data_IF_353759641791
#
_entry.id   IF_353759641791
#
_cell.length_a   1.000
_cell.length_b   1.000
_cell.length_c   1.000
_cell.angle_alpha   90.00
_cell.angle_beta   90.00
_cell.angle_gamma   90.00
#
_symmetry.space_group_name_H-M   'P 1'
#
loop_
_entity.id
_entity.type
_entity.pdbx_description
1 polymer ?
#
# COMPACT_ATOMS: atom_id res chain seq x y z
N UNK A 1 -17.56 -2.45 -2.69
CA UNK A 1 -16.98 -1.24 -2.61
C UNK A 1 -15.73 -1.69 -3.95
N UNK A 2 -15.22 -2.64 -4.20
CA UNK A 2 -14.49 -2.74 -5.10
C UNK A 2 -14.85 -2.56 -6.20
N UNK A 3 -14.47 -1.88 -7.59
CA UNK A 3 -14.26 -1.92 -8.65
C UNK A 3 -13.67 -3.10 -10.18
N UNK A 4 -14.17 -4.11 -9.70
CA UNK A 4 -13.10 -4.98 -10.17
C UNK A 4 -12.83 -4.52 -11.57
N UNK A 5 -14.34 -4.76 -12.14
CA UNK A 5 -14.43 -4.38 -13.91
C UNK A 5 -13.31 -3.35 -14.37
N UNK A 6 -13.43 -2.25 -13.49
CA UNK A 6 -12.34 -1.28 -13.80
C UNK A 6 -10.71 -1.62 -14.04
N UNK A 7 -10.28 -2.77 -12.71
CA UNK A 7 -9.33 -3.47 -12.20
C UNK A 7 -9.34 -4.53 -13.67
N UNK A 8 -10.10 -5.36 -14.31
CA UNK A 8 -9.54 -6.18 -15.03
C UNK A 8 -9.59 -5.40 -16.84
N UNK A 9 -10.13 -4.23 -16.68
CA UNK A 9 -10.33 -3.18 -18.31
C UNK A 9 -9.07 -2.46 -18.15
N UNK A 10 -8.44 -2.14 -17.08
CA UNK A 10 -6.97 -1.72 -16.96
C UNK A 10 -5.98 -2.42 -17.71
N UNK A 11 -5.66 -1.10 -18.39
CA UNK A 11 -3.72 -2.20 -19.31
C UNK A 11 -2.81 -2.82 -17.87
N UNK A 12 -1.92 -3.29 -18.28
CA UNK A 12 -1.11 -3.56 -17.81
C UNK A 12 0.27 -3.49 -18.66
N UNK A 13 0.99 -2.70 -17.48
CA UNK A 13 2.30 -2.14 -18.31
C UNK A 13 3.46 -2.91 -18.03
N UNK A 14 4.21 -2.84 -18.75
CA UNK A 14 5.31 -4.59 -18.77
C UNK A 14 6.36 -4.30 -18.50
N UNK A 15 6.61 -3.00 -19.26
CA UNK A 15 8.17 -2.49 -19.51
C UNK A 15 8.43 -0.99 -18.05
N UNK A 16 9.14 -1.30 -17.32
CA UNK A 16 10.45 -2.14 -17.43
C UNK A 16 10.00 -3.41 -16.36
N UNK A 17 8.92 -3.02 -15.99
CA UNK A 17 8.52 -4.00 -14.44
C UNK A 17 6.63 -3.94 -14.67
N UNK A 18 6.18 -5.47 -14.48
CA UNK A 18 4.79 -5.35 -14.25
C UNK A 18 4.01 -4.21 -13.22
N UNK A 19 3.49 -3.50 -14.03
CA UNK A 19 1.94 -2.77 -13.06
C UNK A 19 0.86 -2.69 -13.96
N UNK A 20 -0.14 -2.04 -12.65
CA UNK A 20 -1.46 -1.13 -13.80
C UNK A 20 -1.79 -0.32 -11.98
N UNK A 21 -1.91 0.64 -12.72
CA UNK A 21 -2.44 1.88 -12.11
C UNK A 21 -4.01 2.10 -12.47
N UNK A 22 -5.31 2.07 -11.05
CA UNK A 22 -6.20 2.04 -11.67
C UNK A 22 -6.91 3.18 -10.44
N UNK A 23 -7.04 4.58 -11.27
CA UNK A 23 -8.53 5.77 -10.66
C UNK A 23 -9.71 4.88 -10.42
N UNK A 24 -10.18 5.81 -9.35
CA UNK A 24 -11.44 5.66 -9.07
C UNK A 24 -11.95 4.24 -8.67
N UNK A 25 -11.15 2.91 -8.01
CA UNK A 25 -10.95 1.80 -7.86
C UNK A 25 -12.28 1.65 -6.97
N UNK A 26 -12.16 2.73 -5.91
CA UNK A 26 -13.38 2.25 -4.92
C UNK A 26 -14.63 2.92 -5.47
N UNK A 27 -16.36 2.70 -5.44
CA UNK A 27 -17.10 3.71 -5.50
C UNK A 27 -17.07 4.55 -4.83
N UNK A 28 -18.01 5.58 -4.98
CA UNK A 28 -18.10 6.53 -4.14
C UNK A 28 -17.95 6.79 -2.75
N UNK A 29 -19.35 5.85 -2.92
CA UNK A 29 -19.75 5.76 -1.69
C UNK A 29 -18.62 4.86 -0.62
N UNK A 30 -18.69 3.51 -0.79
CA UNK A 30 -17.48 2.84 -0.21
C UNK A 30 -16.21 3.36 -0.06
N UNK A 31 -15.70 4.49 -0.65
CA UNK A 31 -14.48 5.64 -0.41
C UNK A 31 -14.79 6.18 0.82
N UNK A 32 -15.86 7.10 0.80
CA UNK A 32 -16.47 7.67 1.40
C UNK A 32 -16.59 7.33 2.90
N UNK A 33 -17.13 5.55 2.66
CA UNK A 33 -17.20 5.05 4.12
C UNK A 33 -15.97 4.49 4.40
N UNK A 34 -15.59 3.83 3.58
CA UNK A 34 -14.05 3.68 4.03
C UNK A 34 -13.11 4.97 4.73
N UNK A 35 -12.92 6.02 4.50
CA UNK A 35 -12.89 7.17 5.38
C UNK A 35 -12.83 7.43 6.05
N UNK A 36 -14.80 7.68 6.42
CA UNK A 36 -15.18 7.43 7.99
C UNK A 36 -14.48 6.77 8.97
N UNK A 37 -14.85 5.44 8.38
CA UNK A 37 -14.02 4.32 9.84
C UNK A 37 -12.77 3.97 9.50
N UNK A 38 -11.52 5.10 8.76
CA UNK A 38 -10.32 4.88 8.87
C UNK A 38 -9.90 5.02 10.07
N UNK A 39 -9.08 4.23 10.54
CA UNK A 39 -8.33 3.99 11.77
C UNK A 39 -7.60 5.15 12.59
N UNK A 40 -7.46 5.54 13.55
CA UNK A 40 -6.49 6.08 14.39
C UNK A 40 -5.12 5.47 14.13
N UNK A 41 -4.07 6.00 13.29
CA UNK A 41 -3.07 5.50 12.87
C UNK A 41 -2.21 6.39 14.45
N UNK A 42 -1.14 5.76 14.98
CA UNK A 42 -0.75 5.98 15.91
C UNK A 42 0.73 6.95 15.84
N UNK A 43 1.28 7.31 14.36
CA UNK A 43 2.38 8.00 13.49
C UNK A 43 2.51 7.61 12.41
N UNK A 44 3.80 8.09 12.35
CA UNK A 44 4.30 7.92 10.65
C UNK A 44 4.98 6.22 10.95
N UNK A 45 4.89 5.60 9.83
CA UNK A 45 5.10 4.67 9.00
C UNK A 45 4.11 3.66 8.56
N UNK A 46 4.74 2.28 8.53
CA UNK A 46 3.79 1.07 8.55
C UNK A 46 3.06 0.75 9.72
N UNK A 47 1.56 0.28 9.81
CA UNK A 47 1.11 -0.20 11.17
C UNK A 47 0.25 -1.45 10.81
N UNK A 48 0.71 -2.28 11.02
CA UNK A 48 0.39 -3.99 11.12
C UNK A 48 -1.12 -4.30 12.00
N UNK A 49 -2.34 -4.52 11.11
CA UNK A 49 -3.28 -4.63 12.08
C UNK A 49 -3.40 -4.96 12.95
N UNK A 50 -2.80 -5.82 13.65
CA UNK A 50 -3.10 -6.07 15.46
C UNK A 50 -2.67 -4.84 16.51
N UNK A 51 -1.90 -3.24 16.05
CA UNK A 51 -1.53 -2.47 16.10
C UNK A 51 -2.47 -0.76 16.34
N UNK A 52 -3.87 -1.59 15.51
CA UNK A 52 -4.98 -0.32 15.29
C UNK A 52 -6.29 -1.25 15.47
N UNK A 53 -7.16 -0.32 15.57
CA UNK A 53 -8.57 -0.67 15.70
C UNK A 53 -9.34 -0.55 14.27
N UNK A 54 -9.10 -1.64 13.73
CA UNK A 54 -9.88 -2.02 12.45
C UNK A 54 -11.19 -2.39 12.79
N UNK A 55 -12.21 -1.71 12.07
CA UNK A 55 -13.42 -1.41 12.55
C UNK A 55 -14.54 -1.43 11.35
N UNK A 56 -15.87 -1.37 10.90
CA UNK A 56 -17.10 -0.54 10.27
C UNK A 56 -16.55 -1.04 8.69
N UNK A 57 -16.86 0.00 7.67
CA UNK A 57 -16.48 0.22 6.25
C UNK A 57 -15.08 -0.09 5.56
N UNK A 58 -14.07 0.26 7.09
CA UNK A 58 -12.65 0.18 6.66
C UNK A 58 -12.35 -1.32 6.72
N UNK A 59 -12.99 -2.14 7.78
CA UNK A 59 -13.08 -3.51 7.76
C UNK A 59 -13.52 -4.16 6.50
N UNK A 60 -14.45 -3.96 6.17
CA UNK A 60 -14.95 -4.25 4.99
C UNK A 60 -14.22 -4.39 3.79
N UNK A 61 -13.80 -3.08 3.70
CA UNK A 61 -12.63 -2.90 2.28
C UNK A 61 -11.56 -3.80 2.15
N UNK A 62 -10.96 -3.72 3.62
CA UNK A 62 -9.80 -4.75 3.94
C UNK A 62 -10.68 -6.81 3.49
N UNK A 63 -11.48 -7.21 4.07
CA UNK A 63 -12.37 -8.07 3.63
C UNK A 63 -12.51 -7.99 2.24
N UNK A 64 -13.07 -7.10 1.70
CA UNK A 64 -13.00 -7.50 0.06
C UNK A 64 -11.45 -7.23 -0.31
N UNK A 65 -10.27 -6.36 -0.35
CA UNK A 65 -8.90 -6.71 -0.69
C UNK A 65 -8.39 -8.50 -0.41
N UNK A 66 -8.59 -9.06 0.93
CA UNK A 66 -8.08 -10.08 1.16
C UNK A 66 -9.13 -11.36 0.40
N UNK A 67 -10.25 -10.82 -0.15
CA UNK A 67 -11.29 -12.16 -0.45
C UNK A 67 -10.46 -12.42 -1.53
N UNK A 68 -11.51 -13.49 -1.83
CA UNK A 68 -10.72 -14.45 -3.54
C UNK A 68 -11.25 -14.09 -4.35
N UNK A 69 -12.03 -12.86 -5.18
CA UNK A 69 -12.20 -11.98 -6.21
C UNK A 69 -11.20 -11.20 -6.39
N UNK A 70 -10.81 -10.50 -5.83
CA UNK A 70 -9.55 -9.65 -6.16
C UNK A 70 -8.54 -10.38 -5.72
N UNK A 71 -8.11 -11.55 -5.09
CA UNK A 71 -6.87 -12.10 -5.36
C UNK A 71 -6.89 -13.24 -6.75
N UNK A 72 -8.40 -13.86 -6.97
CA UNK A 72 -8.33 -13.94 -8.64
C UNK A 72 -7.84 -13.14 -9.79
N UNK A 73 -8.55 -11.87 -9.57
CA UNK A 73 -8.30 -11.06 -10.16
C UNK A 73 -6.85 -10.19 -10.71
N UNK A 74 -6.28 -10.19 -9.48
CA UNK A 74 -4.79 -9.96 -9.40
C UNK A 74 -3.85 -11.27 -9.65
N UNK A 75 -4.02 -12.24 -9.70
CA UNK A 75 -3.58 -13.38 -10.15
C UNK A 75 -3.66 -13.36 -11.81
N UNK A 76 -5.06 -13.47 -11.86
CA UNK A 76 -5.25 -13.71 -13.97
C UNK A 76 -4.64 -12.45 -14.49
N UNK A 77 -4.30 -11.22 -13.63
CA UNK A 77 -4.24 -9.68 -14.83
C UNK A 77 -2.25 -10.08 -14.45
N UNK A 78 -1.89 -10.66 -13.66
CA UNK A 78 -0.35 -10.50 -13.54
C UNK A 78 0.31 -11.80 -14.31
N UNK A 79 -0.61 -12.62 -14.26
CA UNK A 79 -0.29 -14.16 -14.97
C UNK A 79 0.73 -15.37 -13.66
N UNK A 80 0.28 -14.89 -12.44
CA UNK A 80 0.83 -14.95 -11.18
C UNK A 80 -0.11 -15.84 -10.40
N UNK A 81 0.44 -17.35 -9.99
CA UNK A 81 -0.13 -18.29 -9.23
C UNK A 81 -0.45 -17.42 -7.44
N UNK A 82 -1.12 -16.87 -7.08
CA UNK A 82 -1.75 -16.86 -5.63
C UNK A 82 -2.02 -17.54 -4.85
N UNK A 83 -2.56 -18.87 -4.88
CA UNK A 83 -3.48 -19.77 -4.23
C UNK A 83 -2.57 -20.11 -3.08
N UNK A 84 -3.07 -19.86 -2.27
CA UNK A 84 -2.76 -19.94 -1.05
C UNK A 84 -1.27 -19.59 -0.73
N UNK A 85 -1.18 -18.60 -1.12
CA UNK A 85 0.42 -17.48 -1.00
C UNK A 85 -0.62 -16.85 0.42
N UNK A 86 0.48 -16.66 1.36
CA UNK A 86 0.54 -15.60 2.35
C UNK A 86 -0.08 -14.30 1.97
N UNK A 87 -0.69 -13.59 2.17
CA UNK A 87 -0.99 -11.80 2.52
C UNK A 87 -0.66 -10.99 3.85
N UNK A 88 0.01 -10.52 3.85
CA UNK A 88 -0.07 -9.58 4.96
C UNK A 88 -0.34 -8.21 4.75
N UNK A 89 -0.48 -7.18 5.10
CA UNK A 89 -1.36 -6.07 5.01
C UNK A 89 -0.65 -4.74 6.06
N UNK A 90 -0.57 -3.50 5.91
CA UNK A 90 -0.37 -2.54 6.62
C UNK A 90 -0.88 -1.26 6.02
N UNK A 91 -1.28 -0.46 7.43
CA UNK A 91 -1.72 1.30 7.16
C UNK A 91 -1.06 2.18 7.49
N UNK A 92 -0.72 2.79 6.20
CA UNK A 92 -0.18 4.20 6.51
C UNK A 92 -1.23 5.83 7.19
N UNK A 93 -1.13 6.70 8.28
CA UNK A 93 -1.95 7.45 8.08
C UNK A 93 -1.28 8.98 7.71
N UNK A 94 0.08 9.08 8.08
CA UNK A 94 1.61 10.18 8.08
C UNK A 94 2.54 9.86 7.45
N UNK A 95 3.02 10.96 6.82
CA UNK A 95 4.49 10.72 6.02
C UNK A 95 5.24 11.63 6.11
N UNK A 96 6.46 11.32 6.85
CA UNK A 96 7.62 12.46 7.30
C UNK A 96 8.75 12.33 5.84
N UNK A 97 8.81 14.21 5.92
CA UNK A 97 9.82 14.36 5.38
C UNK A 97 10.65 13.57 4.35
N UNK A 98 11.71 12.22 4.99
CA UNK A 98 12.49 11.59 5.13
C UNK A 98 11.72 10.08 4.62
N UNK A 99 10.74 9.88 4.41
CA UNK A 99 9.91 8.64 3.62
C UNK A 99 10.36 8.85 2.54
N UNK A 100 10.19 8.21 1.74
CA UNK A 100 9.85 8.02 0.19
C UNK A 100 11.15 7.82 -0.96
N UNK A 101 12.37 7.46 0.31
CA UNK A 101 13.50 6.89 -0.61
C UNK A 101 13.26 5.61 -1.62
N UNK A 102 14.19 5.81 -2.88
CA UNK A 102 14.35 4.71 -3.77
C UNK A 102 14.46 3.72 -3.30
N UNK A 103 13.61 2.80 -3.67
CA UNK A 103 13.76 0.85 -3.68
C UNK A 103 13.24 0.13 -4.25
N UNK A 104 13.70 -1.09 -4.14
CA UNK A 104 12.64 -1.37 -4.75
C UNK A 104 12.24 -2.38 -3.70
N UNK A 105 11.24 -3.50 -3.63
CA UNK A 105 10.48 -4.25 -3.04
C UNK A 105 11.55 -5.43 -2.42
N UNK A 106 11.13 -5.94 -1.24
CA UNK A 106 11.73 -7.27 -0.53
C UNK A 106 11.76 -8.14 -1.46
N UNK A 107 12.19 -9.16 -1.92
CA UNK A 107 12.43 -10.20 -2.74
C UNK A 107 11.42 -11.66 -2.14
N UNK A 108 10.86 -11.49 -0.95
CA UNK A 108 9.63 -12.23 -0.20
C UNK A 108 8.50 -11.60 -1.21
N UNK A 109 8.49 -10.58 -1.35
CA UNK A 109 7.23 -10.06 -2.05
C UNK A 109 6.43 -10.62 -3.20
N UNK A 110 5.74 -10.85 -3.86
CA UNK A 110 5.27 -11.66 -4.75
C UNK A 110 4.71 -10.25 -5.90
N UNK A 111 3.48 -9.77 -4.91
CA UNK A 111 2.64 -8.57 -6.03
C UNK A 111 2.68 -7.51 -4.48
N UNK A 112 2.32 -6.42 -4.75
CA UNK A 112 2.14 -5.58 -3.72
C UNK A 112 1.26 -4.51 -4.78
N UNK A 113 0.12 -4.17 -3.55
CA UNK A 113 -0.92 -3.28 -3.69
C UNK A 113 -0.86 -2.52 -2.78
N UNK A 114 -1.21 -0.80 -3.15
CA UNK A 114 -0.90 0.42 -2.60
C UNK A 114 -2.50 0.95 -2.84
N UNK A 115 -3.53 1.00 -2.35
CA UNK A 115 -4.90 1.67 -2.25
C UNK A 115 -4.58 2.84 -1.37
N UNK A 116 -4.90 3.64 -1.69
CA UNK A 116 -5.02 5.79 -1.44
C UNK A 116 -6.67 5.95 -0.81
N UNK A 117 -6.20 6.49 0.17
CA UNK A 117 -7.45 7.46 0.58
C UNK A 117 -7.66 8.19 1.21
N UNK A 118 -6.68 8.82 0.81
CA UNK A 118 -6.86 10.57 0.53
C UNK A 118 -7.91 11.39 0.22
N UNK A 119 -8.02 12.69 0.46
CA UNK A 119 -8.96 14.03 -0.49
C UNK A 119 -8.73 13.49 -1.86
N UNK A 120 -9.82 13.83 -2.83
CA UNK A 120 -10.06 13.60 -4.58
C UNK A 120 -8.63 14.17 -4.95
N UNK A 121 -8.33 15.36 -4.70
CA UNK A 121 -7.05 15.99 -5.07
C UNK A 121 -6.16 16.00 -3.96
N UNK A 122 -4.63 16.23 -4.80
CA UNK A 122 -3.63 16.00 -3.84
C UNK A 122 -2.88 17.09 -3.86
N UNK A 123 -3.50 17.90 -2.31
CA UNK A 123 -2.57 19.18 -2.46
C UNK A 123 -1.05 19.24 -3.03
N UNK A 124 -0.11 18.41 -3.37
CA UNK A 124 1.11 18.99 -3.32
C UNK A 124 2.03 17.94 -4.27
N UNK A 125 3.31 18.56 -4.52
CA UNK A 125 4.17 18.23 -5.89
C UNK A 125 4.66 16.26 -5.49
N UNK A 126 5.20 16.93 -3.66
CA UNK A 126 5.79 16.04 -3.05
C UNK A 126 4.93 14.79 -3.10
N UNK A 127 5.06 13.45 -2.83
CA UNK A 127 4.52 12.57 -2.07
C UNK A 127 3.66 11.94 -3.03
N UNK A 128 3.52 12.14 -4.41
CA UNK A 128 3.57 11.11 -4.84
C UNK A 128 4.19 10.03 -5.45
N UNK A 129 3.76 9.16 -5.48
CA UNK A 129 4.50 7.87 -5.89
C UNK A 129 4.99 7.58 -7.32
N UNK A 130 6.55 7.46 -7.67
CA UNK A 130 6.95 7.06 -9.13
C UNK A 130 7.09 6.12 -9.07
N UNK A 131 7.39 5.37 -10.50
CA UNK A 131 7.70 4.29 -11.02
C UNK A 131 9.19 4.43 -11.43
N UNK A 132 10.10 3.89 -11.25
CA UNK A 132 11.37 4.89 -11.71
C UNK A 132 12.03 3.54 -12.81
N UNK A 133 12.86 4.08 -13.83
CA UNK A 133 13.67 3.23 -14.73
C UNK A 133 14.73 2.77 -13.89
N UNK A 134 15.43 3.85 -12.65
CA UNK A 134 17.00 3.35 -12.72
C UNK A 134 16.52 3.20 -10.81
N UNK A 135 17.77 2.93 -9.98
CA UNK A 135 17.78 3.03 -8.78
C UNK A 135 18.07 4.44 -8.21
N UNK A 136 18.61 5.35 -9.03
CA UNK A 136 19.29 6.71 -8.59
C UNK A 136 18.10 8.22 -8.53
N UNK A 137 17.92 8.27 -9.63
CA UNK A 137 16.98 9.55 -9.71
C UNK A 137 15.47 8.90 -9.61
N UNK A 138 14.83 10.02 -9.13
CA UNK A 138 13.29 10.50 -8.82
C UNK A 138 12.85 10.88 -10.17
N UNK A 139 13.83 11.61 -10.94
CA UNK A 139 12.73 12.46 -11.89
C UNK A 139 13.20 11.52 -13.44
N UNK A 140 13.70 10.54 -13.38
CA UNK A 140 13.62 9.62 -14.15
C UNK A 140 12.28 8.58 -14.07
N UNK A 141 11.66 8.96 -13.99
CA UNK A 141 9.91 7.87 -13.51
C UNK A 141 8.95 7.55 -15.14
N UNK A 142 8.60 6.12 -14.65
CA UNK A 142 8.09 6.08 -16.08
C UNK A 142 6.31 6.43 -15.75
N UNK A 143 6.18 6.45 -14.62
CA UNK A 143 4.63 6.65 -13.99
C UNK A 143 4.99 7.92 -12.72
N UNK A 144 3.90 8.98 -12.77
CA UNK A 144 3.54 9.45 -11.61
C UNK A 144 2.21 9.37 -10.85
N UNK A 145 1.97 8.64 -9.97
CA UNK A 145 1.02 8.45 -8.76
C UNK A 145 0.26 9.25 -8.09
N UNK A 146 -0.47 10.23 -8.46
CA UNK A 146 -0.77 10.87 -7.35
C UNK A 146 -1.91 9.86 -6.38
N UNK A 147 -1.53 10.61 -4.49
CA UNK A 147 -2.30 9.03 -3.79
C UNK A 147 -3.36 9.70 -3.79
N UNK A 148 -4.21 10.19 -4.69
CA UNK A 148 -5.84 10.82 -4.51
C UNK A 148 -6.55 9.29 -4.02
N UNK A 149 -8.04 9.50 -3.56
CA UNK A 149 -8.69 8.74 -2.70
C UNK A 149 -9.00 7.78 -3.51
N UNK A 150 -9.30 6.44 -3.59
CA UNK A 150 -9.54 5.44 -4.60
C UNK A 150 -8.51 4.85 -6.09
N UNK A 151 -7.32 5.39 -5.78
CA UNK A 151 -6.40 5.17 -6.69
C UNK A 151 -5.55 3.95 -6.01
N UNK A 152 -5.90 3.45 -6.84
CA UNK A 152 -5.00 1.84 -6.69
C UNK A 152 -3.75 1.57 -7.67
N UNK A 153 -2.75 1.59 -7.11
CA UNK A 153 -1.48 0.35 -7.75
C UNK A 153 -1.18 -0.96 -7.39
N UNK A 154 -1.06 -1.73 -7.98
CA UNK A 154 -0.64 -3.17 -8.14
C UNK A 154 0.45 -2.96 -9.23
N UNK A 155 1.56 -3.67 -8.26
CA UNK A 155 3.05 -4.36 -9.29
C UNK A 155 3.07 -5.66 -9.05
N UNK A 156 3.83 -6.43 -10.14
CA UNK A 156 4.63 -7.37 -9.56
C UNK A 156 6.10 -6.33 -8.98
N UNK A 157 6.44 -7.50 -8.05
CA UNK A 157 8.08 -7.19 -7.51
C UNK A 157 8.86 -7.85 -8.71
N UNK A 158 10.24 -7.21 -9.02
CA UNK A 158 11.11 -7.57 -9.76
C UNK A 158 12.38 -6.98 -8.92
N UNK A 159 13.50 -7.39 -9.62
CA UNK A 159 14.92 -6.63 -9.47
C UNK A 159 14.76 -5.11 -9.54
N UNK A 160 14.41 -4.58 -10.96
CA UNK A 160 14.71 -3.49 -11.39
C UNK A 160 12.79 -2.21 -11.01
N UNK A 161 12.23 -3.08 -10.06
CA UNK A 161 10.55 -2.68 -9.76
C UNK A 161 11.07 -1.63 -8.58
N UNK A 162 12.25 -0.31 -9.03
CA UNK A 162 12.22 0.76 -8.31
C UNK A 162 11.48 1.66 -8.25
N UNK A 163 11.07 2.11 -6.80
CA UNK A 163 10.07 3.43 -6.75
C UNK A 163 10.02 4.09 -5.70
N UNK A 164 9.91 5.44 -5.51
CA UNK A 164 9.94 6.37 -4.86
C UNK A 164 9.08 7.59 -5.24
N UNK A 165 9.25 8.11 -4.01
CA UNK A 165 8.72 9.94 -4.17
C UNK A 165 9.23 11.30 -3.32
N UNK A 166 9.04 12.46 -4.44
CA UNK A 166 9.61 13.43 -3.24
C UNK A 166 9.43 13.88 -1.86
N UNK A 167 10.21 14.45 -1.41
CA UNK A 167 10.06 14.51 0.31
C UNK A 167 8.47 14.90 0.27
N UNK A 168 7.80 14.70 1.08
CA UNK A 168 6.38 15.01 1.82
C UNK A 168 6.05 14.72 3.21
N UNK A 169 6.02 15.79 3.72
CA UNK A 169 5.01 15.58 5.56
C UNK A 169 3.90 16.01 5.66
N UNK A 170 3.10 15.04 6.13
CA UNK A 170 1.34 15.43 6.26
C UNK A 170 0.58 14.03 6.35
N UNK A 171 -0.67 13.96 6.42
CA UNK A 171 -1.54 13.40 6.29
C UNK A 171 -0.92 12.53 5.12
N UNK A 172 -1.06 11.14 4.54
CA UNK A 172 -1.24 10.16 3.71
C UNK A 172 -1.67 9.17 3.92
N UNK A 173 -2.84 8.96 3.82
CA UNK A 173 -3.51 8.06 4.28
C UNK A 173 -3.47 6.67 3.08
N UNK A 174 -3.01 5.18 3.40
CA UNK A 174 -2.99 4.42 2.39
C UNK A 174 -3.19 2.70 2.58
N UNK A 175 -3.41 1.77 2.53
CA UNK A 175 -3.30 0.55 2.61
C UNK A 175 -2.48 -0.18 1.60
N UNK A 176 -1.73 -0.89 1.98
CA UNK A 176 -0.36 -1.67 1.72
C UNK A 176 -0.26 -2.86 1.99
N UNK A 177 -1.12 -4.01 0.76
CA UNK A 177 -1.24 -5.04 0.65
C UNK A 177 -0.39 -5.93 -0.31
N UNK A 178 0.06 -7.13 0.42
CA UNK A 178 1.49 -7.73 0.28
C UNK A 178 0.64 -9.35 0.11
N UNK A 179 1.00 -10.20 -1.70
CA UNK A 179 1.18 -11.26 -1.55
C UNK A 179 2.76 -12.00 -1.41
N UNK A 180 2.88 -12.69 -0.52
CA UNK A 180 4.36 -13.28 -0.06
C UNK A 180 4.88 -14.11 -0.12
N UNK A 181 6.18 -14.92 -0.15
CA UNK A 181 6.68 -16.18 -0.79
C UNK A 181 6.09 -17.09 0.36
N UNK A 182 5.98 -17.08 1.52
CA UNK A 182 6.08 -17.76 2.53
C UNK A 182 5.04 -17.40 3.91
N UNK A 183 4.58 -18.10 5.06
CA UNK A 183 4.22 -17.71 6.41
C UNK A 183 5.60 -16.89 7.04
N UNK A 184 6.85 -17.51 7.01
CA UNK A 184 7.80 -16.90 8.06
C UNK A 184 7.82 -15.09 7.61
N UNK A 185 7.93 -15.16 6.67
CA UNK A 185 7.80 -13.39 5.99
C UNK A 185 7.09 -12.80 6.99
N UNK A 186 5.75 -13.49 6.89
CA UNK A 186 4.46 -12.74 7.68
C UNK A 186 4.75 -12.68 9.44
N UNK A 187 5.39 -13.77 9.76
CA UNK A 187 5.98 -13.81 11.49
C UNK A 187 6.33 -12.66 11.34
N UNK A 188 7.75 -12.72 10.52
CA UNK A 188 8.92 -11.83 10.86
C UNK A 188 8.57 -10.61 10.86
N UNK A 189 7.95 -9.83 9.74
CA UNK A 189 7.27 -8.35 9.68
C UNK A 189 6.26 -7.80 10.98
N UNK A 190 5.36 -9.24 11.18
CA UNK A 190 4.54 -8.64 12.68
C UNK A 190 5.38 -8.16 13.60
N UNK A 191 6.27 -9.42 14.09
CA UNK A 191 7.50 -9.52 14.68
C UNK A 191 8.26 -8.18 15.06
N UNK A 192 8.84 -7.40 14.33
CA UNK A 192 9.58 -6.11 13.75
C UNK A 192 8.83 -4.89 14.28
N UNK A 193 7.34 -5.08 14.05
CA UNK A 193 6.34 -4.47 14.43
C UNK A 193 6.02 -4.13 15.72
N UNK A 194 5.66 -5.13 16.42
CA UNK A 194 5.59 -5.73 18.12
C UNK A 194 6.77 -5.27 19.22
N UNK A 195 8.05 -5.59 18.29
CA UNK A 195 9.02 -5.22 19.23
C UNK A 195 8.79 -3.52 19.47
N UNK A 196 8.67 -2.74 18.32
CA UNK A 196 9.23 -1.23 18.19
C UNK A 196 8.40 -0.50 19.02
N UNK A 197 7.23 -1.25 18.97
CA UNK A 197 6.27 -0.52 19.89
C UNK A 197 5.99 -0.64 21.44
N UNK A 198 6.84 -1.79 21.66
CA UNK A 198 6.43 -1.88 23.22
C UNK A 198 7.85 -1.15 23.46
N UNK A 199 9.16 -1.13 22.84
CA UNK A 199 10.19 -0.39 23.09
C UNK A 199 9.57 1.49 23.38
N UNK A 200 9.10 2.06 22.26
CA UNK A 200 8.51 3.26 22.15
C UNK A 200 7.39 3.54 23.68
N UNK A 201 6.51 2.41 23.84
CA UNK A 201 5.60 2.52 25.30
C UNK A 201 6.55 2.87 26.75
N UNK A 202 7.82 2.70 26.64
CA UNK A 202 8.28 2.03 27.73
C UNK A 202 9.25 3.69 28.37
N UNK A 203 9.62 3.87 26.74
CA UNK A 203 10.32 5.76 26.57
C UNK A 203 9.25 6.98 26.94
N UNK A 204 7.58 6.54 26.94
CA UNK A 204 6.77 7.42 26.95
C UNK A 204 5.97 7.25 28.52
N UNK A 205 6.45 6.04 29.42
CA UNK A 205 6.71 6.20 31.11
C UNK A 205 7.29 6.44 31.80
N UNK A 206 8.73 6.86 31.27
CA UNK A 206 9.44 7.87 31.71
C UNK A 206 9.66 9.21 31.96
N UNK A 207 9.19 9.53 31.25
CA UNK A 207 8.67 11.07 31.27
C UNK A 207 7.29 11.73 32.26
N UNK A 208 6.93 10.92 33.14
CA UNK A 208 5.81 11.25 34.11
C UNK A 208 6.17 11.14 35.43
#
# INVERSE_FOLDING_TARGET
MLQLGKFREANLVTDPFAYVVVRDFLSRDGLDAARRDFPQVPGPGSHPPGQLDINGQFKALIDELLGPEFEQAVAEKFAVDLKGRPTMYTVRGFCRARDGKIHPDSETKIITVLLYLNDDAWPSDGGRLRLLRNATDLDDYIEEIEPAGGTLLVFRRADNSWHGHHSYEGPRRAVQLNWVTDESVVRREQGRHGIGSKIKSLFRRAEY
#
